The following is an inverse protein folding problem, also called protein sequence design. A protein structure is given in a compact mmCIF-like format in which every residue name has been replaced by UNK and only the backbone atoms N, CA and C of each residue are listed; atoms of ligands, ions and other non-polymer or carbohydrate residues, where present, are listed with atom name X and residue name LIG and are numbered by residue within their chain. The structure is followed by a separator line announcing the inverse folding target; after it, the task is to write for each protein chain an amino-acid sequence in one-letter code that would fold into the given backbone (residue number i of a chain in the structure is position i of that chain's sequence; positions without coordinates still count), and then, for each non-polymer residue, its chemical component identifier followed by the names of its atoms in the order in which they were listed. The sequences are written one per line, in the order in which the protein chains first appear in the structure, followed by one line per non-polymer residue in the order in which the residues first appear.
data_IF_664689160775
#
_entry.id   IF_664689160775
#
_cell.length_a   1.000
_cell.length_b   1.000
_cell.length_c   1.000
_cell.angle_alpha   90.00
_cell.angle_beta   90.00
_cell.angle_gamma   90.00
#
_symmetry.space_group_name_H-M   'P 1'
#
loop_
_entity.id
_entity.type
_entity.pdbx_description
1 polymer ?
#
# COMPACT_ATOMS: atom_id res chain seq x y z
N UNK A 1 0.62 -8.29 -8.57
CA UNK A 1 1.01 -8.52 -7.15
C UNK A 1 1.87 -9.20 -6.43
N UNK A 2 2.60 -9.13 -5.08
CA UNK A 2 3.87 -9.57 -4.90
C UNK A 2 3.36 -10.12 -3.65
N UNK A 3 4.14 -10.60 -2.69
CA UNK A 3 4.58 -11.69 -1.76
C UNK A 3 5.33 -10.75 -0.51
N UNK A 4 4.99 -10.51 0.68
CA UNK A 4 6.18 -9.75 1.59
C UNK A 4 6.43 -10.71 2.12
N UNK A 5 7.19 -11.75 2.35
CA UNK A 5 7.91 -13.00 3.39
C UNK A 5 8.46 -12.41 4.33
N UNK A 6 8.02 -12.96 5.74
CA UNK A 6 8.75 -13.10 6.56
C UNK A 6 10.34 -13.83 6.35
N UNK A 7 11.76 -13.47 6.44
CA UNK A 7 12.72 -14.67 6.17
C UNK A 7 12.76 -15.26 7.80
N UNK A 8 12.34 -14.80 9.16
CA UNK A 8 11.94 -15.38 10.47
C UNK A 8 11.05 -16.63 10.87
N UNK A 9 9.84 -16.24 10.29
CA UNK A 9 8.66 -17.08 9.57
C UNK A 9 8.23 -17.38 8.36
N UNK A 10 8.22 -18.64 8.09
CA UNK A 10 7.83 -18.99 6.68
C UNK A 10 6.51 -18.83 6.12
N UNK A 11 6.27 -19.14 7.71
CA UNK A 11 4.84 -19.39 7.53
C UNK A 11 3.87 -17.55 7.64
N UNK A 12 4.61 -16.61 7.70
CA UNK A 12 4.17 -15.46 7.27
C UNK A 12 4.00 -14.54 6.36
N UNK A 13 3.50 -14.32 5.92
CA UNK A 13 3.45 -13.66 4.19
C UNK A 13 2.06 -12.83 4.44
N UNK A 14 2.54 -11.66 3.86
CA UNK A 14 1.93 -10.11 3.47
C UNK A 14 1.08 -10.09 2.04
N UNK A 15 0.49 -10.48 1.06
CA UNK A 15 -0.05 -10.24 -0.03
C UNK A 15 -0.25 -8.52 -0.41
N UNK A 16 1.03 -8.05 -1.10
CA UNK A 16 0.65 -6.46 -1.50
C UNK A 16 0.54 -6.17 -2.84
N UNK A 17 -0.01 -5.31 -3.11
CA UNK A 17 -0.29 -4.80 -4.21
C UNK A 17 0.53 -2.64 -4.65
N UNK A 18 0.46 -2.47 -5.84
CA UNK A 18 0.40 -1.23 -6.41
C UNK A 18 -0.42 -0.47 -5.93
N UNK A 19 -0.78 0.31 -5.09
CA UNK A 19 -2.22 1.06 -4.87
C UNK A 19 -2.56 1.76 -5.94
N UNK A 20 -1.59 2.77 -6.97
CA UNK A 20 -1.92 3.43 -7.84
C UNK A 20 -2.06 2.23 -9.00
N UNK A 21 -2.33 1.13 -9.55
CA UNK A 21 -2.57 0.60 -10.42
C UNK A 21 -4.55 0.23 -10.25
N UNK A 22 -5.08 0.57 -9.33
CA UNK A 22 -6.13 -0.11 -8.65
C UNK A 22 -6.60 1.42 -8.35
N UNK A 23 -6.21 2.61 -7.26
CA UNK A 23 -6.85 3.67 -7.15
C UNK A 23 -5.94 4.95 -7.36
N UNK A 24 -6.23 5.47 -9.26
CA UNK A 24 -5.43 6.04 -9.36
C UNK A 24 -4.96 7.30 -9.10
N UNK A 25 -6.32 7.70 -8.21
CA UNK A 25 -6.75 9.17 -7.07
C UNK A 25 -6.13 9.02 -6.10
N UNK A 26 -4.97 7.28 -5.85
CA UNK A 26 -4.35 7.69 -4.76
C UNK A 26 -3.11 8.46 -4.28
N UNK A 27 -3.34 9.38 -3.31
CA UNK A 27 -2.11 10.38 -3.69
C UNK A 27 -1.47 10.35 -1.88
N UNK A 28 -0.75 9.28 -1.31
CA UNK A 28 -0.27 9.13 -0.12
C UNK A 28 0.27 10.30 0.20
N UNK A 29 0.37 11.13 1.67
CA UNK A 29 1.24 12.43 2.02
C UNK A 29 2.15 11.50 3.06
N UNK A 30 3.53 11.24 2.88
CA UNK A 30 4.42 11.19 3.74
C UNK A 30 4.83 11.80 4.94
N UNK A 31 4.63 12.00 6.32
CA UNK A 31 5.38 12.65 6.63
C UNK A 31 6.82 12.81 7.13
N UNK A 32 7.33 14.13 7.18
CA UNK A 32 8.28 14.01 7.51
C UNK A 32 9.19 13.37 8.63
N UNK A 33 8.34 13.14 9.50
CA UNK A 33 9.47 12.22 10.55
C UNK A 33 9.88 10.60 10.23
N UNK A 34 8.50 9.74 9.03
CA UNK A 34 8.60 8.76 8.17
C UNK A 34 9.35 8.96 7.33
N UNK A 35 9.43 10.41 6.90
CA UNK A 35 10.82 10.11 5.83
C UNK A 35 12.39 10.07 5.96
N UNK A 36 12.64 11.01 7.41
CA UNK A 36 13.69 10.78 8.24
C UNK A 36 14.02 9.24 8.38
N UNK A 37 13.14 8.59 9.03
CA UNK A 37 13.42 7.26 9.56
C UNK A 37 13.50 6.35 8.74
N UNK A 38 13.18 6.81 7.22
CA UNK A 38 13.34 5.84 6.27
C UNK A 38 14.61 6.30 5.52
N UNK A 39 15.14 7.18 5.88
CA UNK A 39 16.38 8.42 5.57
C UNK A 39 16.16 7.92 3.69
N UNK A 40 15.26 9.10 3.43
CA UNK A 40 14.96 9.28 2.04
C UNK A 40 14.95 10.94 2.37
N UNK A 41 15.78 11.76 1.03
CA UNK A 41 15.80 12.78 0.62
C UNK A 41 14.54 13.64 0.12
N UNK A 42 13.56 12.63 -0.75
CA UNK A 42 12.24 13.38 -0.85
C UNK A 42 11.31 12.12 -0.88
N UNK A 43 9.83 12.48 -0.85
CA UNK A 43 8.68 11.72 -1.19
C UNK A 43 9.08 10.58 -2.02
N UNK A 44 9.88 11.31 -3.56
CA UNK A 44 9.96 10.68 -4.48
C UNK A 44 10.56 9.77 -4.75
N UNK A 45 11.38 9.39 -3.58
CA UNK A 45 12.51 8.11 -3.49
C UNK A 45 11.12 7.26 -2.61
N UNK A 46 10.62 7.38 -2.63
CA UNK A 46 9.71 6.60 -1.83
C UNK A 46 8.70 5.46 -2.58
N UNK A 47 8.70 4.35 -2.62
CA UNK A 47 7.40 3.54 -3.63
C UNK A 47 6.64 3.30 -2.79
N UNK A 48 5.09 2.79 -2.74
CA UNK A 48 4.09 2.53 -1.54
C UNK A 48 3.68 0.94 -2.15
N UNK A 49 2.90 -0.08 -1.52
CA UNK A 49 2.53 -0.59 -1.45
C UNK A 49 1.12 -1.24 -0.50
N UNK A 50 0.41 -1.37 -1.30
CA UNK A 50 -0.56 -1.76 0.12
C UNK A 50 -1.24 -3.36 0.63
N UNK A 51 -1.30 -3.55 1.71
CA UNK A 51 -1.45 -4.90 2.22
C UNK A 51 -2.99 -5.57 1.50
N UNK A 52 -3.13 -6.34 0.87
CA UNK A 52 -4.40 -6.93 0.83
C UNK A 52 -5.09 -8.27 1.81
N UNK A 53 -6.41 -7.60 1.75
CA UNK A 53 -6.96 -9.02 2.72
C UNK A 53 -7.86 -9.69 1.50
N UNK A 54 -7.47 -11.05 1.14
CA UNK A 54 -8.07 -11.84 -0.03
C UNK A 54 -9.47 -12.30 0.64
N UNK A 55 -10.17 -12.88 -0.22
CA UNK A 55 -11.38 -12.99 0.04
C UNK A 55 -11.45 -14.24 -1.04
N UNK A 56 -12.52 -15.45 -1.20
CA UNK A 56 -13.22 -15.72 -2.11
C UNK A 56 -13.28 -14.87 -2.94
N UNK A 57 -13.11 -14.06 -3.20
CA UNK A 57 -14.00 -12.92 -4.65
C UNK A 57 -13.05 -11.90 -4.18
N UNK A 58 -12.88 -11.47 -5.40
CA UNK A 58 -12.03 -9.91 -5.70
C UNK A 58 -13.10 -8.73 -5.10
N UNK A 59 -14.70 -8.65 -5.50
CA UNK A 59 -15.48 -8.20 -5.14
C UNK A 59 -15.61 -8.21 -3.06
N UNK A 60 -15.10 -9.14 -2.71
CA UNK A 60 -14.72 -9.26 -1.06
C UNK A 60 -13.97 -9.20 -0.74
N UNK A 61 -12.67 -8.86 -1.59
CA UNK A 61 -11.30 -8.47 -0.97
C UNK A 61 -11.06 -7.25 -0.62
N UNK A 62 -10.15 -6.66 0.12
CA UNK A 62 -9.95 -5.24 0.16
C UNK A 62 -8.38 -4.81 0.64
N UNK A 63 -7.89 -3.84 0.37
CA UNK A 63 -6.52 -3.36 0.84
C UNK A 63 -6.65 -2.20 1.59
N UNK A 64 -5.92 -2.11 2.65
CA UNK A 64 -5.46 -1.00 3.47
C UNK A 64 -4.65 0.13 2.69
N UNK A 65 -5.18 1.01 2.35
CA UNK A 65 -4.90 2.44 1.65
C UNK A 65 -4.42 3.68 3.06
N UNK A 66 -4.96 3.18 4.31
CA UNK A 66 -5.24 4.02 5.60
C UNK A 66 -3.46 4.10 6.03
N UNK A 67 -2.91 2.54 5.95
CA UNK A 67 -1.36 1.94 6.45
C UNK A 67 -0.90 1.53 5.40
N UNK A 68 0.29 2.53 4.24
CA UNK A 68 0.68 1.60 3.32
C UNK A 68 1.96 1.20 3.28
N UNK A 69 2.67 0.39 3.06
CA UNK A 69 4.32 -0.22 3.24
C UNK A 69 4.79 1.23 2.08
N UNK A 70 5.63 1.79 3.12
CA UNK A 70 6.40 2.61 2.56
C UNK A 70 7.84 2.37 2.03
N UNK A 71 8.46 1.85 0.69
CA UNK A 71 9.48 1.60 0.93
C UNK A 71 10.61 1.91 0.17
N UNK A 72 11.57 2.68 0.97
CA UNK A 72 12.98 3.55 0.34
C UNK A 72 14.19 2.25 -0.57
N UNK A 73 13.81 1.62 -1.76
CA UNK A 73 14.51 0.54 -2.09
C UNK A 73 16.19 1.15 -2.49
N UNK A 74 16.56 2.51 -2.24
CA UNK A 74 17.64 2.87 -2.61
C UNK A 74 18.35 1.78 -1.24
N UNK A 75 18.05 2.28 -0.18
CA UNK A 75 18.35 1.82 0.95
C UNK A 75 18.09 0.31 2.05
N UNK A 76 17.00 0.10 0.97
CA UNK A 76 15.92 -1.44 1.81
C UNK A 76 15.34 -1.18 2.58
N UNK A 77 14.81 0.15 3.31
CA UNK A 77 14.34 0.00 4.05
C UNK A 77 13.13 0.21 3.98
N UNK A 78 12.19 -0.38 4.77
CA UNK A 78 10.44 -0.12 4.66
C UNK A 78 10.07 0.40 5.87
N UNK A 79 9.06 0.72 5.65
CA UNK A 79 7.93 1.11 7.03
C UNK A 79 6.63 1.50 7.04
N UNK A 80 5.58 0.31 7.93
CA UNK A 80 4.25 0.67 7.69
C UNK A 80 3.96 1.60 7.95
N UNK A 81 3.24 3.26 7.50
CA UNK A 81 3.52 4.44 8.10
C UNK A 81 1.23 3.83 7.93
N UNK A 82 1.28 5.13 8.65
CA UNK A 82 -0.24 5.30 9.26
C UNK A 82 -0.60 7.03 8.21
N UNK A 83 -0.92 7.14 7.50
CA UNK A 83 -1.42 8.13 7.09
C UNK A 83 -2.27 8.88 7.66
N UNK A 84 -2.15 10.58 7.73
CA UNK A 84 -3.03 11.52 8.37
C UNK A 84 -4.46 11.53 7.67
N UNK A 85 -4.42 11.73 6.35
CA UNK A 85 -5.34 11.76 4.93
C UNK A 85 -6.63 10.72 5.63
N UNK A 86 -7.76 11.90 5.73
CA UNK A 86 -8.81 11.04 6.65
C UNK A 86 -9.71 10.36 5.90
N UNK A 87 -10.07 10.79 4.47
CA UNK A 87 -10.41 10.14 2.57
C UNK A 87 -10.34 8.30 2.64
N UNK A 88 -9.15 7.98 3.23
CA UNK A 88 -8.19 6.83 3.36
C UNK A 88 -8.80 6.37 4.79
N UNK A 89 -9.43 4.75 4.16
CA UNK A 89 -9.82 4.21 5.12
C UNK A 89 -9.12 2.21 5.48
N UNK A 90 -9.15 1.71 6.34
CA UNK A 90 -8.04 0.15 6.20
C UNK A 90 -8.40 -0.73 5.80
N UNK A 91 -10.02 0.01 5.01
CA UNK A 91 -10.76 -1.27 4.18
C UNK A 91 -11.39 -0.35 3.20
N UNK A 92 -10.73 -0.83 1.89
CA UNK A 92 -11.13 -0.34 0.75
C UNK A 92 -11.48 -1.70 -0.14
N UNK A 93 -12.45 -1.51 -0.74
CA UNK A 93 -13.30 -2.69 -1.71
C UNK A 93 -12.17 -2.66 -2.68
N UNK A 94 -11.47 -4.00 -3.52
CA UNK A 94 -10.95 -3.91 -4.53
C UNK A 94 -12.45 -4.16 -5.64
N UNK A 95 -13.37 -4.60 -5.64
CA UNK A 95 -14.53 -4.58 -6.34
C UNK A 95 -15.64 -3.31 -6.96
N UNK A 96 -14.94 -1.99 -6.24
CA UNK A 96 -15.96 -1.44 -6.34
C UNK A 96 -14.60 -0.32 -6.87
N UNK A 97 -13.83 -0.37 -8.33
CA UNK A 97 -13.55 0.32 -9.36
C UNK A 97 -14.75 0.40 -10.42
N UNK A 98 -15.35 1.59 -10.39
CA UNK A 98 -16.29 1.71 -11.76
C UNK A 98 -14.95 1.68 -12.75
N UNK A 99 -15.40 0.27 -13.12
CA UNK A 99 -14.71 0.14 -14.69
C UNK A 99 -16.22 0.84 -15.47
N UNK A 100 -16.08 1.82 -15.97
CA UNK A 100 -16.44 1.79 -16.80
C UNK A 100 -16.56 1.43 -18.01
N UNK A 101 -16.95 0.41 -18.51
CA UNK A 101 -17.47 -0.31 -19.59
C UNK A 101 -17.69 0.70 -20.80
N UNK A 102 -16.22 0.59 -21.74
CA UNK A 102 -16.64 1.63 -22.67
C UNK A 102 -17.76 1.63 -23.35
N UNK A 103 -17.98 3.62 -23.39
CA UNK A 103 -19.34 4.20 -24.67
C UNK A 103 -18.27 4.01 -25.93
#
# INVERSE_FOLDING_TARGET
MISLQSLDDETLSFILMNPFRIFPDYTPEISGQDLRELGAESPDDISYYVVSTIRETVAGSTVNLKAPLAVNALNRRAKQIILDQPEYTFRHALGSTNRKEGE
#
